data_IF_285914822454
#
_entry.id   IF_285914822454
#
_cell.length_a   1.000
_cell.length_b   1.000
_cell.length_c   1.000
_cell.angle_alpha   90.00
_cell.angle_beta   90.00
_cell.angle_gamma   90.00
#
_symmetry.space_group_name_H-M   'P 1'
#
loop_
_entity.id
_entity.type
_entity.pdbx_description
1 polymer ?
#
# COMPACT_ATOMS: atom_id res chain seq x y z
N UNK A 1 14.24 -3.39 -20.53
CA UNK A 1 13.11 -4.36 -21.64
C UNK A 1 12.11 -4.24 -21.08
N UNK A 2 10.96 -3.85 -21.68
CA UNK A 2 9.77 -4.17 -21.56
C UNK A 2 8.75 -4.67 -21.87
N UNK A 3 7.99 -5.30 -20.43
CA UNK A 3 6.70 -7.14 -20.68
C UNK A 3 5.24 -6.09 -20.03
N UNK A 4 4.64 -6.44 -20.94
CA UNK A 4 3.31 -5.63 -20.49
C UNK A 4 3.17 -4.45 -20.08
N UNK A 5 4.01 -3.41 -20.94
CA UNK A 5 4.16 -2.17 -20.45
C UNK A 5 4.34 -2.05 -18.95
N UNK A 6 5.79 -2.66 -18.39
CA UNK A 6 6.11 -2.48 -17.23
C UNK A 6 7.81 -2.84 -17.60
N UNK A 7 8.17 -1.52 -16.97
CA UNK A 7 10.10 -1.66 -16.91
C UNK A 7 10.55 -2.97 -16.63
N UNK A 8 11.27 -3.78 -17.12
CA UNK A 8 11.81 -4.97 -16.59
C UNK A 8 13.50 -4.38 -16.22
N UNK A 9 13.54 -4.64 -14.59
CA UNK A 9 14.62 -4.59 -14.08
C UNK A 9 14.95 -5.91 -13.75
N UNK A 10 16.77 -6.48 -13.76
CA UNK A 10 17.16 -7.98 -13.54
C UNK A 10 18.09 -7.95 -12.05
N UNK A 11 18.08 -8.76 -11.60
CA UNK A 11 18.66 -8.74 -9.89
C UNK A 11 19.18 -10.48 -9.65
N UNK A 12 20.30 -10.38 -8.80
CA UNK A 12 20.28 -11.61 -8.68
C UNK A 12 20.20 -11.88 -7.49
N UNK A 13 19.83 -13.13 -6.52
CA UNK A 13 20.05 -13.16 -5.00
C UNK A 13 20.32 -14.71 -4.50
N UNK A 14 21.09 -15.36 -4.01
CA UNK A 14 21.79 -16.36 -3.80
C UNK A 14 21.78 -17.01 -5.00
N UNK A 15 21.90 -16.40 -6.37
CA UNK A 15 22.58 -17.22 -6.91
C UNK A 15 21.84 -17.89 -8.36
N UNK A 16 20.14 -17.14 -7.94
CA UNK A 16 19.14 -17.28 -8.50
C UNK A 16 18.58 -15.90 -9.20
N UNK A 17 17.94 -16.04 -10.60
CA UNK A 17 17.55 -14.91 -10.99
C UNK A 17 16.29 -14.34 -10.41
N UNK A 18 16.29 -12.73 -10.24
CA UNK A 18 15.24 -11.91 -9.92
C UNK A 18 14.93 -11.21 -10.72
N UNK A 19 13.29 -11.07 -11.34
CA UNK A 19 12.80 -10.15 -12.90
C UNK A 19 12.01 -8.93 -11.89
N UNK A 20 11.90 -7.68 -11.51
CA UNK A 20 11.43 -6.69 -11.09
C UNK A 20 10.51 -5.76 -12.10
N UNK A 21 9.86 -5.03 -11.14
CA UNK A 21 9.63 -3.48 -11.77
C UNK A 21 9.41 -2.79 -10.52
N UNK A 22 9.84 -1.59 -10.91
CA UNK A 22 9.84 -0.31 -9.95
C UNK A 22 8.64 0.24 -10.62
N UNK A 23 7.37 0.84 -9.25
CA UNK A 23 6.34 1.13 -9.40
C UNK A 23 6.32 2.13 -8.27
N UNK A 24 5.20 3.44 -8.80
CA UNK A 24 4.58 4.38 -7.90
C UNK A 24 3.79 3.87 -7.54
N UNK A 25 3.67 4.41 -6.17
CA UNK A 25 1.96 4.69 -5.10
C UNK A 25 1.21 5.56 -5.74
N UNK A 26 0.33 5.23 -5.86
CA UNK A 26 -1.09 6.30 -6.28
C UNK A 26 -0.88 7.64 -5.76
N UNK A 27 -1.41 8.28 -6.75
CA UNK A 27 -1.48 9.59 -6.08
C UNK A 27 -2.40 9.71 -4.56
N UNK A 28 -1.35 10.57 -4.02
CA UNK A 28 -1.89 11.05 -2.69
C UNK A 28 -1.81 9.88 -1.53
N UNK A 29 -0.93 9.10 -1.71
CA UNK A 29 -0.61 7.77 -1.08
C UNK A 29 0.95 8.04 -0.72
N UNK A 30 1.42 7.44 0.65
CA UNK A 30 2.47 7.50 0.83
C UNK A 30 3.20 6.62 1.43
N UNK A 31 4.33 5.94 1.17
CA UNK A 31 4.94 4.65 1.54
C UNK A 31 5.82 4.90 3.00
N UNK A 32 5.85 4.21 4.15
CA UNK A 32 5.99 4.43 5.32
C UNK A 32 6.77 3.01 5.87
N UNK A 33 7.85 3.16 6.30
CA UNK A 33 8.32 1.78 7.35
C UNK A 33 8.34 2.46 8.49
N UNK A 34 7.84 1.49 9.41
CA UNK A 34 7.30 2.07 10.67
C UNK A 34 8.03 0.57 11.78
N UNK A 35 9.00 1.05 12.45
CA UNK A 35 9.30 0.48 13.67
C UNK A 35 9.43 0.28 15.06
N UNK A 36 9.06 -0.60 16.18
CA UNK A 36 8.50 -0.24 17.52
C UNK A 36 10.02 0.40 18.19
N UNK A 37 9.29 1.41 18.78
CA UNK A 37 9.94 2.28 19.86
C UNK A 37 10.55 1.40 20.88
N UNK A 38 11.93 1.06 21.31
CA UNK A 38 11.61 0.24 22.26
C UNK A 38 12.42 0.83 23.62
N UNK A 39 12.50 2.44 23.63
CA UNK A 39 13.45 3.44 24.30
C UNK A 39 12.76 3.29 25.62
N UNK A 40 11.65 3.03 26.33
CA UNK A 40 11.09 2.93 27.56
C UNK A 40 11.69 1.92 28.37
N UNK A 41 12.65 1.16 28.38
CA UNK A 41 13.32 -0.35 28.87
C UNK A 41 13.98 0.16 30.07
N UNK A 42 14.57 1.17 30.50
CA UNK A 42 15.24 1.24 31.74
C UNK A 42 14.67 3.03 32.65
N UNK A 43 13.78 2.65 33.42
CA UNK A 43 14.03 2.58 34.53
C UNK A 43 12.85 2.10 35.64
N UNK A 44 12.92 1.67 36.85
CA UNK A 44 12.34 1.07 37.42
C UNK A 44 11.00 1.71 38.20
N UNK A 45 10.34 1.17 38.62
CA UNK A 45 9.02 1.71 39.71
C UNK A 45 7.78 2.27 38.78
N UNK A 46 6.75 1.43 39.57
CA UNK A 46 5.48 2.19 39.39
C UNK A 46 4.57 1.53 38.26
N UNK A 47 3.58 0.58 39.09
CA UNK A 47 2.63 -0.19 37.79
C UNK A 47 1.35 0.85 37.38
N UNK A 48 1.57 0.42 36.01
CA UNK A 48 0.32 0.78 35.12
C UNK A 48 0.80 -0.57 33.80
N UNK A 49 -0.32 -1.46 34.27
CA UNK A 49 -0.56 -2.62 32.99
C UNK A 49 -0.73 -1.93 31.34
N UNK A 50 0.46 -1.82 30.32
CA UNK A 50 0.08 -1.02 29.10
C UNK A 50 1.71 -1.17 29.00
N UNK A 51 2.00 -1.98 27.60
CA UNK A 51 3.25 -2.14 27.04
C UNK A 51 2.69 -0.82 26.18
N UNK A 52 3.93 0.07 26.15
CA UNK A 52 3.97 1.51 25.36
C UNK A 52 3.86 1.22 23.75
N UNK A 53 3.50 0.77 23.02
CA UNK A 53 3.07 -0.07 21.90
C UNK A 53 3.25 1.49 20.88
N UNK A 54 4.35 1.61 21.08
CA UNK A 54 5.15 3.31 20.43
C UNK A 54 5.46 2.71 18.96
N UNK A 55 4.94 3.44 17.84
CA UNK A 55 5.83 2.97 16.36
C UNK A 55 6.06 4.46 16.20
N UNK A 56 7.09 3.98 15.28
CA UNK A 56 7.63 5.34 14.78
C UNK A 56 8.20 5.27 13.56
N UNK A 57 7.91 6.52 12.37
CA UNK A 57 8.41 6.30 11.56
C UNK A 57 10.12 6.09 11.33
N UNK A 58 10.38 5.36 10.29
CA UNK A 58 11.83 5.13 9.79
C UNK A 58 12.45 5.79 8.75
N UNK A 59 11.35 5.24 8.07
CA UNK A 59 11.79 6.22 6.44
C UNK A 59 10.47 6.02 5.31
N UNK A 60 10.53 6.69 4.95
CA UNK A 60 9.67 7.44 3.70
C UNK A 60 10.01 7.18 2.34
N UNK A 61 8.58 6.81 1.90
CA UNK A 61 9.47 6.30 0.18
C UNK A 61 7.89 6.68 -0.54
N UNK A 62 8.05 6.51 -1.77
CA UNK A 62 7.03 6.91 -3.04
C UNK A 62 7.26 5.99 -4.03
N UNK A 63 8.29 5.43 -4.55
CA UNK A 63 8.69 3.72 -5.14
C UNK A 63 8.78 2.87 -4.80
N UNK A 64 8.21 1.80 -5.08
CA UNK A 64 9.03 0.40 -4.67
C UNK A 64 9.19 -0.59 -5.71
N UNK A 65 10.36 -1.16 -5.81
CA UNK A 65 10.13 -2.39 -6.45
C UNK A 65 9.88 -3.45 -6.26
N UNK A 66 9.16 -3.97 -7.03
CA UNK A 66 8.91 -5.58 -6.53
C UNK A 66 9.89 -6.56 -7.52
N UNK A 67 9.91 -7.86 -6.67
CA UNK A 67 10.68 -8.61 -7.32
C UNK A 67 9.98 -9.67 -7.39
N UNK A 68 9.92 -10.82 -8.98
CA UNK A 68 9.64 -12.13 -8.76
C UNK A 68 10.94 -12.65 -9.06
N UNK A 69 10.36 -14.32 -8.53
CA UNK A 69 11.64 -15.62 -9.03
C UNK A 69 11.42 -16.35 -10.44
N UNK A 70 11.89 -16.09 -11.12
CA UNK A 70 12.55 -16.81 -12.57
C UNK A 70 10.79 -16.56 -13.34
N UNK A 71 10.61 -15.08 -13.29
CA UNK A 71 8.98 -14.64 -13.62
C UNK A 71 8.89 -13.38 -14.26
N UNK A 72 8.62 -13.23 -15.36
CA UNK A 72 8.52 -11.28 -15.64
C UNK A 72 7.61 -10.67 -15.08
N UNK A 73 7.81 -9.67 -14.61
CA UNK A 73 6.80 -8.50 -13.98
C UNK A 73 5.63 -8.79 -14.75
N UNK A 74 4.19 -8.63 -14.28
CA UNK A 74 2.82 -8.91 -14.79
C UNK A 74 1.97 -8.02 -14.17
N UNK A 75 1.19 -7.28 -14.61
CA UNK A 75 -0.08 -6.19 -14.43
C UNK A 75 -1.02 -7.45 -13.54
N UNK A 76 -1.32 -9.04 -13.43
CA UNK A 76 -1.51 -9.73 -13.09
C UNK A 76 -1.08 -10.21 -11.70
N UNK A 77 0.55 -9.98 -11.77
CA UNK A 77 1.08 -9.91 -10.13
C UNK A 77 0.36 -9.91 -8.87
N UNK A 78 -0.51 -10.32 -8.27
CA UNK A 78 -1.06 -10.42 -6.83
C UNK A 78 -0.35 -9.10 -5.97
N UNK A 79 0.84 -9.04 -5.78
CA UNK A 79 1.61 -7.56 -5.25
C UNK A 79 0.89 -6.15 -5.93
N UNK A 80 0.55 -6.21 -7.68
CA UNK A 80 0.44 -5.01 -8.42
C UNK A 80 -1.03 -5.20 -7.80
N UNK A 81 -1.67 -6.16 -8.33
CA UNK A 81 -2.85 -6.41 -8.04
C UNK A 81 -3.75 -5.83 -6.70
N UNK A 82 -2.83 -5.58 -5.41
CA UNK A 82 -3.41 -5.12 -4.21
C UNK A 82 -3.10 -3.71 -4.56
N UNK A 83 -2.40 -2.70 -5.37
CA UNK A 83 -2.94 -1.47 -5.14
C UNK A 83 -4.15 -0.97 -6.38
N UNK A 84 -4.84 -2.51 -6.85
CA UNK A 84 -5.96 -1.79 -7.47
C UNK A 84 -7.22 -1.38 -6.19
N UNK A 85 -6.85 -1.79 -5.18
CA UNK A 85 -7.63 -1.79 -3.64
C UNK A 85 -7.66 -0.15 -3.36
N UNK A 86 -7.22 0.63 -3.63
CA UNK A 86 -7.16 2.12 -3.33
C UNK A 86 -7.86 2.51 -3.99
N UNK A 87 -8.10 2.60 -5.17
CA UNK A 87 -9.43 2.98 -5.83
C UNK A 87 -10.41 2.50 -5.27
N UNK A 88 -11.04 1.32 -5.17
CA UNK A 88 -11.88 0.62 -4.87
C UNK A 88 -12.56 0.89 -3.51
N UNK A 89 -11.07 1.49 -2.32
CA UNK A 89 -11.54 1.57 -0.94
C UNK A 89 -12.07 2.86 -0.90
N UNK A 90 -11.67 4.22 -1.85
CA UNK A 90 -11.85 5.04 -1.93
C UNK A 90 -13.40 5.54 -2.52
N UNK A 91 -13.60 5.11 -3.66
CA UNK A 91 -15.21 4.97 -3.68
C UNK A 91 -16.27 4.27 -2.89
N UNK A 92 -15.59 3.55 -2.49
CA UNK A 92 -16.57 2.77 -1.28
C UNK A 92 -16.83 3.30 0.05
N UNK A 93 -16.08 3.92 0.73
CA UNK A 93 -16.21 5.05 1.71
C UNK A 93 -15.71 6.56 1.61
N UNK A 94 -16.34 7.05 -0.25
CA UNK A 94 -16.54 8.06 0.29
C UNK A 94 -18.25 8.59 0.50
N UNK A 95 -18.33 9.60 1.41
CA UNK A 95 -19.49 10.34 2.11
C UNK A 95 -20.54 10.55 0.98
N UNK A 96 -21.90 10.12 1.67
CA UNK A 96 -22.42 10.32 0.80
C UNK A 96 -23.54 11.55 1.00
N UNK A 97 -23.61 12.28 0.33
CA UNK A 97 -24.32 13.73 0.43
C UNK A 97 -25.59 13.64 0.27
N UNK A 98 -25.89 15.24 0.62
CA UNK A 98 -27.78 15.01 0.39
C UNK A 98 -28.27 15.69 -1.02
N UNK A 99 -27.24 15.80 -1.97
CA UNK A 99 -27.31 15.80 -3.04
C UNK A 99 -27.22 14.25 -4.04
N UNK A 100 -26.32 13.95 -3.41
CA UNK A 100 -26.18 12.46 -3.95
C UNK A 100 -27.88 11.70 -3.65
N UNK A 101 -27.89 11.82 -2.36
CA UNK A 101 -29.31 11.15 -2.04
C UNK A 101 -30.46 11.72 -2.93
N UNK A 102 -30.74 12.63 -2.85
CA UNK A 102 -31.59 13.32 -4.20
C UNK A 102 -31.54 12.97 -5.15
N UNK A 103 -30.26 12.73 -6.19
CA UNK A 103 -29.87 12.53 -7.25
C UNK A 103 -30.59 11.14 -7.45
N UNK A 104 -30.76 10.11 -5.98
CA UNK A 104 -31.15 8.53 -6.23
C UNK A 104 -32.37 8.55 -6.45
N UNK A 105 -33.11 9.65 -5.13
CA UNK A 105 -33.90 9.48 -5.80
C UNK A 105 -35.15 10.14 -6.89
N UNK A 106 -34.50 10.99 -7.32
CA UNK A 106 -35.08 11.50 -8.92
C UNK A 106 -34.68 10.14 -9.48
N UNK A 107 -33.96 9.37 -9.67
CA UNK A 107 -33.72 8.27 -10.96
C UNK A 107 -34.49 7.29 -10.61
N UNK A 108 -35.17 6.94 -9.01
CA UNK A 108 -36.40 6.08 -8.91
C UNK A 108 -37.49 6.48 -9.22
N UNK A 109 -37.94 7.81 -8.83
CA UNK A 109 -38.77 8.68 -9.64
C UNK A 109 -39.01 8.92 -10.96
N UNK A 110 -38.61 8.31 -11.76
CA UNK A 110 -38.42 8.67 -13.32
C UNK A 110 -38.93 7.14 -14.23
N UNK A 111 -38.85 6.10 -13.02
CA UNK A 111 -40.24 4.86 -14.00
C UNK A 111 -41.43 4.21 -13.63
#
# INVERSE_FOLDING_TARGET
MEIDGLAVEEAHFRGRELQGTTISLPNGYSGFVLGKNNSGKRKACDASEGSSNVWQMKAKFDKLTYWNHDSAPSKDDAFLRSFHWFAVAEALHKPVTAEDMAAASDALGKN
#
